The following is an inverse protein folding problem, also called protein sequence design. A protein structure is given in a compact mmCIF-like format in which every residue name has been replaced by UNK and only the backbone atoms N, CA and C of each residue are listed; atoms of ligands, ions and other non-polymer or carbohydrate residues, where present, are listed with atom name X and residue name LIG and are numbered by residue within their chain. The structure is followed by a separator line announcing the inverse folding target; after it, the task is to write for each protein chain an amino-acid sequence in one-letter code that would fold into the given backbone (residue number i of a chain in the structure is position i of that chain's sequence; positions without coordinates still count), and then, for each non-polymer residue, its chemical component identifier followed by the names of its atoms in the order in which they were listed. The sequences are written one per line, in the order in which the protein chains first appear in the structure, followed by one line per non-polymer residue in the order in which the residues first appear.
data_IF_358547715796
#
_entry.id   IF_358547715796
#
_cell.length_a   1.000
_cell.length_b   1.000
_cell.length_c   1.000
_cell.angle_alpha   90.00
_cell.angle_beta   90.00
_cell.angle_gamma   90.00
#
_symmetry.space_group_name_H-M   'P 1'
#
loop_
_entity.id
_entity.type
_entity.pdbx_description
1 polymer ?
#
# COMPACT_ATOMS: atom_id res chain seq x y z
N UNK A 1 17.30 17.48 24.68
CA UNK A 1 17.48 16.53 24.09
C UNK A 1 17.70 16.65 22.49
N UNK A 2 19.11 15.97 21.85
CA UNK A 2 19.76 16.25 20.79
C UNK A 2 18.76 15.94 19.44
N UNK A 3 17.88 16.41 18.73
CA UNK A 3 17.30 16.33 17.15
C UNK A 3 18.20 15.13 16.62
N UNK A 4 17.60 14.12 16.10
CA UNK A 4 18.33 13.28 15.09
C UNK A 4 18.64 14.15 13.90
N UNK A 5 19.68 14.07 13.69
CA UNK A 5 20.13 15.59 12.40
C UNK A 5 19.92 14.43 10.69
N UNK A 6 19.96 13.72 10.60
CA UNK A 6 19.43 12.57 9.77
C UNK A 6 17.77 12.69 9.25
N UNK A 7 17.34 13.13 10.44
CA UNK A 7 15.72 12.74 10.52
C UNK A 7 15.07 13.24 8.86
N UNK A 8 15.96 14.71 8.36
CA UNK A 8 15.23 15.45 7.39
C UNK A 8 15.50 14.85 6.19
N UNK A 9 17.08 14.50 6.24
CA UNK A 9 16.92 13.28 4.34
C UNK A 9 16.33 12.23 4.57
N UNK A 10 16.57 11.47 5.55
CA UNK A 10 15.11 10.39 5.94
C UNK A 10 13.67 10.37 5.36
N UNK A 11 13.11 11.49 5.93
CA UNK A 11 12.23 12.01 5.79
C UNK A 11 11.81 12.39 4.17
N UNK A 12 12.77 13.18 3.14
CA UNK A 12 12.66 13.44 2.10
C UNK A 12 12.58 12.24 1.30
N UNK A 13 13.73 10.90 1.72
CA UNK A 13 13.80 9.91 0.50
C UNK A 13 12.44 9.36 0.89
N UNK A 14 11.39 9.27 2.18
CA UNK A 14 10.52 8.81 2.33
C UNK A 14 9.44 9.70 1.43
N UNK A 15 9.64 10.55 1.25
CA UNK A 15 8.64 11.17 0.65
C UNK A 15 8.74 10.99 -1.01
N UNK A 16 9.81 10.75 -1.56
CA UNK A 16 9.96 10.23 -2.86
C UNK A 16 9.89 9.38 -3.22
N UNK A 17 9.84 8.32 -2.11
CA UNK A 17 9.32 6.85 -2.72
C UNK A 17 7.31 7.32 -2.30
N UNK A 18 7.09 7.46 -1.11
CA UNK A 18 5.61 8.40 -1.58
C UNK A 18 4.93 8.78 -2.49
N UNK A 19 5.45 9.52 -3.41
CA UNK A 19 5.00 10.19 -4.25
C UNK A 19 5.33 9.23 -5.47
N UNK A 20 6.11 8.67 -5.80
CA UNK A 20 6.72 7.37 -6.71
C UNK A 20 5.42 5.96 -6.47
N UNK A 21 4.66 5.64 -5.25
CA UNK A 21 4.09 5.22 -5.42
C UNK A 21 2.85 5.70 -5.51
N UNK A 22 2.37 6.48 -4.64
CA UNK A 22 0.98 7.26 -5.30
C UNK A 22 0.68 7.54 -7.18
N UNK A 23 2.04 8.15 -7.39
CA UNK A 23 1.72 8.17 -9.24
C UNK A 23 1.24 6.97 -9.99
N UNK A 24 1.77 5.72 -9.43
CA UNK A 24 1.61 4.59 -10.17
C UNK A 24 0.39 3.87 -9.63
N UNK A 25 -1.14 4.66 -8.78
CA UNK A 25 -2.45 3.99 -8.02
C UNK A 25 -3.33 4.54 -9.00
N UNK A 26 -4.25 3.85 -9.78
CA UNK A 26 -5.65 3.91 -10.01
C UNK A 26 -6.48 5.03 -9.32
N UNK A 27 -7.32 5.83 -9.76
CA UNK A 27 -8.23 6.56 -8.66
C UNK A 27 -8.75 5.85 -7.53
N UNK A 28 -8.97 4.90 -7.98
CA UNK A 28 -10.17 4.05 -7.03
C UNK A 28 -9.01 3.52 -5.88
N UNK A 29 -7.40 3.53 -6.28
CA UNK A 29 -7.13 3.09 -5.45
C UNK A 29 -6.14 4.27 -4.59
N UNK A 30 -6.49 5.60 -5.00
CA UNK A 30 -5.50 6.62 -4.23
C UNK A 30 -6.59 7.06 -3.68
N UNK A 31 -8.07 7.33 -3.60
CA UNK A 31 -9.18 7.67 -2.77
C UNK A 31 -8.75 6.57 -1.64
N UNK A 32 -8.82 5.71 -1.14
CA UNK A 32 -8.40 4.69 -0.25
C UNK A 32 -7.13 4.77 0.77
N UNK A 33 -6.12 5.55 0.09
CA UNK A 33 -4.78 5.66 0.63
C UNK A 33 -4.14 6.70 1.32
N UNK A 34 -4.89 7.88 0.27
CA UNK A 34 -4.71 9.36 0.25
C UNK A 34 -4.75 10.30 2.22
N UNK A 35 -4.78 9.17 3.01
CA UNK A 35 -4.41 9.46 3.99
C UNK A 35 -3.39 9.50 4.69
N UNK A 36 -2.50 8.46 3.80
CA UNK A 36 -0.92 7.65 4.92
C UNK A 36 -0.05 8.72 3.80
N UNK A 37 1.04 8.94 5.34
CA UNK A 37 1.81 9.79 4.84
C UNK A 37 3.21 9.34 4.87
N UNK A 38 3.55 8.04 5.15
CA UNK A 38 4.86 7.52 4.72
C UNK A 38 4.92 6.50 3.98
N UNK A 39 5.84 6.08 3.31
CA UNK A 39 5.59 5.17 2.32
C UNK A 39 5.58 3.79 2.53
N UNK A 40 6.75 3.20 3.54
CA UNK A 40 6.27 2.00 4.35
C UNK A 40 4.53 1.65 4.65
N UNK A 41 3.64 2.82 5.20
CA UNK A 41 2.53 2.55 5.91
C UNK A 41 1.80 2.20 4.21
N UNK A 42 1.73 3.42 3.20
CA UNK A 42 1.40 2.85 2.16
C UNK A 42 1.48 1.42 1.47
N UNK A 43 3.12 1.15 1.19
CA UNK A 43 2.99 -0.26 0.86
C UNK A 43 2.56 -1.61 1.53
N UNK A 44 2.69 -1.31 2.86
CA UNK A 44 1.81 -2.24 4.13
C UNK A 44 0.49 -2.24 4.07
N UNK A 45 -0.06 -0.86 3.41
CA UNK A 45 -1.84 -1.06 3.11
C UNK A 45 -2.39 -1.46 1.86
N UNK A 46 -1.07 -1.78 0.71
CA UNK A 46 -1.73 -2.05 -0.30
C UNK A 46 -1.00 -3.23 -0.78
N UNK A 47 -0.41 -3.80 -0.30
CA UNK A 47 -0.45 -5.54 -0.34
C UNK A 47 -1.25 -5.97 0.42
N UNK A 48 -1.54 -5.27 1.55
CA UNK A 48 -2.96 -5.96 2.09
C UNK A 48 -4.26 -5.99 1.55
N UNK A 49 -4.44 -4.78 0.91
CA UNK A 49 -5.62 -5.20 -0.17
C UNK A 49 -5.32 -5.87 -1.29
N UNK A 50 -4.45 -5.91 -1.54
CA UNK A 50 -4.05 -6.89 -3.00
C UNK A 50 -4.02 -8.45 -2.84
N UNK A 51 -3.34 -8.81 -1.41
CA UNK A 51 -3.03 -10.08 -1.17
C UNK A 51 -4.42 -10.64 -0.70
N UNK A 52 -5.18 -9.81 0.15
CA UNK A 52 -6.89 -10.26 0.76
C UNK A 52 -7.84 -10.15 -0.66
N UNK A 53 -7.63 -9.52 -1.68
CA UNK A 53 -8.27 -9.45 -3.08
C UNK A 53 -8.29 -11.03 -3.63
N UNK A 54 -6.77 -11.32 -3.63
CA UNK A 54 -6.30 -12.90 -4.46
C UNK A 54 -6.46 -13.77 -3.33
N UNK A 55 -6.52 -13.33 -1.88
CA UNK A 55 -7.09 -14.78 -1.37
C UNK A 55 -9.03 -15.58 -1.51
N UNK A 56 -9.14 -14.05 -1.57
CA UNK A 56 -11.00 -14.20 -1.66
C UNK A 56 -11.36 -15.02 -3.26
N UNK A 57 -10.59 -14.32 -4.25
CA UNK A 57 -10.97 -14.80 -5.19
C UNK A 57 -10.38 -16.25 -5.92
N UNK A 58 -9.07 -16.95 -5.15
CA UNK A 58 -8.69 -18.28 -4.71
C UNK A 58 -10.05 -18.97 -4.28
N UNK A 59 -10.66 -18.20 -2.82
CA UNK A 59 -11.07 -19.17 -2.29
C UNK A 59 -12.78 -19.37 -3.01
N UNK A 60 -13.29 -18.11 -4.17
CA UNK A 60 -14.34 -18.01 -5.03
C UNK A 60 -14.02 -19.04 -5.68
N UNK A 61 -12.98 -19.50 -6.98
CA UNK A 61 -12.64 -20.24 -7.34
C UNK A 61 -12.96 -21.89 -6.86
N UNK A 62 -12.13 -21.85 -5.85
CA UNK A 62 -12.48 -23.36 -5.23
C UNK A 62 -13.84 -24.06 -4.75
N UNK A 63 -14.79 -22.84 -4.21
CA UNK A 63 -15.82 -22.99 -4.18
C UNK A 63 -16.69 -23.31 -5.37
N UNK A 64 -16.43 -22.78 -6.47
CA UNK A 64 -17.20 -22.78 -7.86
C UNK A 64 -16.84 -24.02 -8.38
N UNK A 65 -15.79 -24.33 -7.87
CA UNK A 65 -15.08 -25.87 -8.72
C UNK A 65 -15.47 -27.18 -7.53
N UNK A 66 -15.72 -27.39 -6.54
CA UNK A 66 -16.81 -28.31 -5.56
C UNK A 66 -17.87 -28.41 -5.44
N UNK A 67 -18.25 -27.01 -6.02
CA UNK A 67 -20.22 -26.75 -6.23
C UNK A 67 -20.51 -27.29 -7.58
N UNK A 68 -19.84 -27.53 -8.40
CA UNK A 68 -19.98 -28.28 -9.86
C UNK A 68 -19.86 -29.38 -10.01
#
# INVERSE_FOLDING_TARGET
TIPNPLHAVWFREDQQVLGYLLNNLSKEVLVQVTSIAHARELWTALASMFSSTSLSRINNIRAALTNA
#
